data_IF_866635067788
#
_entry.id   IF_866635067788
#
_cell.length_a   1.000
_cell.length_b   1.000
_cell.length_c   1.000
_cell.angle_alpha   90.00
_cell.angle_beta   90.00
_cell.angle_gamma   90.00
#
_symmetry.space_group_name_H-M   'P 1'
#
loop_
_entity.id
_entity.type
_entity.pdbx_description
1 polymer ?
#
# COMPACT_ATOMS: atom_id res chain seq x y z
N UNK A 1 -7.97 -13.45 -23.90
CA UNK A 1 -6.75 -13.63 -23.35
C UNK A 1 -5.57 -14.35 -24.44
N UNK A 2 -4.74 -13.58 -23.41
CA UNK A 2 -3.65 -14.35 -24.06
C UNK A 2 -3.38 -16.13 -24.48
N UNK A 3 -2.51 -15.69 -25.74
CA UNK A 3 -2.37 -17.93 -25.30
C UNK A 3 -1.94 -18.50 -24.44
N UNK A 4 -1.44 -17.56 -23.04
CA UNK A 4 -0.81 -18.29 -22.26
C UNK A 4 -2.14 -17.72 -21.24
N UNK A 5 -3.10 -17.45 -21.31
CA UNK A 5 -4.50 -17.46 -20.57
C UNK A 5 -4.49 -15.97 -19.26
N UNK A 6 -3.36 -15.47 -19.66
CA UNK A 6 -2.83 -13.93 -19.59
C UNK A 6 -4.52 -12.62 -19.65
N UNK A 7 -4.85 -12.16 -19.13
CA UNK A 7 -5.49 -10.66 -19.87
C UNK A 7 -4.79 -10.04 -20.75
N UNK A 8 -5.20 -10.04 -21.99
CA UNK A 8 -4.74 -9.35 -22.96
C UNK A 8 -5.35 -8.29 -23.30
N UNK A 9 -4.92 -7.04 -23.53
CA UNK A 9 -4.68 -5.54 -23.28
C UNK A 9 -6.03 -5.47 -24.61
N UNK A 10 -7.17 -4.90 -23.96
CA UNK A 10 -8.40 -4.81 -25.20
C UNK A 10 -8.18 -3.97 -26.64
N UNK A 11 -8.27 -4.81 -27.76
CA UNK A 11 -8.40 -3.73 -28.74
C UNK A 11 -9.09 -2.50 -29.16
N UNK A 12 -8.64 -1.76 -29.50
CA UNK A 12 -9.72 -0.57 -30.13
C UNK A 12 -10.52 -0.68 -30.69
N UNK A 13 -10.68 -1.84 -30.96
CA UNK A 13 -12.55 -2.47 -32.33
C UNK A 13 -12.81 -2.56 -30.71
N UNK A 14 -13.20 -3.70 -29.73
CA UNK A 14 -13.10 -4.12 -28.84
C UNK A 14 -13.67 -2.70 -27.88
N UNK A 15 -12.59 -1.79 -27.42
CA UNK A 15 -13.45 -0.45 -26.93
C UNK A 15 -14.18 0.38 -27.16
N UNK A 16 -13.88 0.33 -28.94
CA UNK A 16 -15.02 1.29 -29.32
C UNK A 16 -16.06 0.95 -29.51
N UNK A 17 -16.27 -0.84 -28.74
CA UNK A 17 -18.14 -1.05 -28.58
C UNK A 17 -18.49 -0.89 -27.27
N UNK A 18 -17.72 0.20 -26.68
CA UNK A 18 -18.60 0.55 -25.26
C UNK A 18 -18.14 2.06 -25.73
N UNK A 19 -17.40 2.69 -26.52
CA UNK A 19 -17.12 3.97 -26.62
C UNK A 19 -17.81 4.73 -27.23
N UNK A 20 -18.60 3.91 -28.43
CA UNK A 20 -19.97 4.51 -29.18
C UNK A 20 -20.90 4.06 -28.63
N UNK A 21 -21.35 3.42 -27.78
CA UNK A 21 -22.41 3.51 -26.96
C UNK A 21 -22.36 3.79 -25.79
N UNK A 22 -23.28 5.13 -25.84
CA UNK A 22 -23.20 6.20 -24.81
C UNK A 22 -23.85 5.80 -23.53
N UNK A 23 -24.88 5.31 -23.46
CA UNK A 23 -25.76 4.55 -22.79
C UNK A 23 -24.79 3.57 -21.84
N UNK A 24 -24.28 2.47 -22.27
CA UNK A 24 -23.51 1.68 -21.97
C UNK A 24 -22.17 2.29 -21.32
N UNK A 25 -21.65 3.37 -21.87
CA UNK A 25 -20.63 3.86 -21.30
C UNK A 25 -20.89 4.75 -20.23
N UNK A 26 -21.50 5.27 -20.18
CA UNK A 26 -22.46 6.13 -19.09
C UNK A 26 -22.61 5.33 -17.42
N UNK A 27 -23.35 4.11 -17.97
CA UNK A 27 -23.32 3.15 -16.95
C UNK A 27 -22.07 2.22 -16.35
N UNK A 28 -21.51 1.86 -17.46
CA UNK A 28 -19.93 1.64 -16.90
C UNK A 28 -18.98 2.65 -15.90
N UNK A 29 -19.10 3.62 -16.55
CA UNK A 29 -18.37 4.96 -15.48
C UNK A 29 -18.87 5.09 -14.10
N UNK A 30 -20.51 5.12 -14.33
CA UNK A 30 -21.13 5.48 -12.84
C UNK A 30 -20.51 4.36 -11.90
N UNK A 31 -20.68 3.19 -12.82
CA UNK A 31 -20.46 1.24 -11.69
C UNK A 31 -18.72 1.63 -11.01
N UNK A 32 -17.74 2.61 -11.87
CA UNK A 32 -16.17 2.15 -11.79
C UNK A 32 -16.03 3.68 -10.55
N UNK A 33 -17.11 4.54 -10.71
CA UNK A 33 -16.82 5.70 -9.94
C UNK A 33 -17.80 5.18 -8.69
N UNK A 34 -18.62 4.09 -8.55
CA UNK A 34 -19.28 3.55 -7.11
C UNK A 34 -18.55 3.06 -6.01
N UNK A 35 -18.65 3.26 -5.19
CA UNK A 35 -17.42 2.51 -4.60
C UNK A 35 -18.15 1.31 -3.85
N UNK A 36 -19.69 1.78 -3.90
CA UNK A 36 -20.69 0.56 -2.89
C UNK A 36 -20.94 -0.13 -3.74
N UNK A 37 -20.98 -0.25 -4.88
CA UNK A 37 -20.99 -1.59 -6.47
C UNK A 37 -19.60 -1.87 -6.41
N UNK A 38 -18.77 -1.38 -6.14
CA UNK A 38 -17.31 -2.16 -6.15
C UNK A 38 -17.15 -2.79 -4.84
N UNK A 39 -17.45 -2.37 -3.56
CA UNK A 39 -17.59 -3.21 -2.54
C UNK A 39 -19.11 -4.67 -2.31
N UNK A 40 -19.87 -4.43 -3.28
CA UNK A 40 -20.61 -5.62 -3.32
C UNK A 40 -19.98 -6.57 -4.09
N UNK A 41 -19.91 -6.23 -5.60
CA UNK A 41 -18.89 -7.36 -6.37
C UNK A 41 -17.86 -7.65 -5.65
N UNK A 42 -16.99 -6.98 -4.97
CA UNK A 42 -15.30 -7.89 -4.39
C UNK A 42 -16.07 -8.68 -3.13
N UNK A 43 -17.52 -8.51 -2.10
CA UNK A 43 -17.26 -9.17 -0.53
C UNK A 43 -18.66 -10.77 -1.89
N UNK A 44 -19.24 -10.37 -2.78
CA UNK A 44 -19.66 -11.57 -3.28
C UNK A 44 -19.16 -12.35 -3.71
N UNK A 45 -17.62 -12.34 -4.41
CA UNK A 45 -16.72 -13.00 -4.65
C UNK A 45 -16.12 -13.67 -3.88
N UNK A 46 -15.56 -13.07 -2.90
CA UNK A 46 -15.07 -13.37 -1.35
C UNK A 46 -15.98 -14.29 -0.65
N UNK A 47 -17.10 -13.96 -0.65
CA UNK A 47 -18.16 -14.44 0.46
C UNK A 47 -18.84 -15.92 -0.60
N UNK A 48 -18.70 -16.31 -1.76
CA UNK A 48 -19.07 -17.40 -2.41
C UNK A 48 -17.48 -18.58 -2.71
N UNK A 49 -16.11 -17.81 -2.49
CA UNK A 49 -15.07 -19.08 -2.67
C UNK A 49 -15.27 -19.36 -1.01
N UNK A 50 -15.52 -18.43 0.13
CA UNK A 50 -15.20 -18.81 1.26
C UNK A 50 -16.01 -19.91 1.62
N UNK A 51 -17.82 -20.12 1.40
CA UNK A 51 -18.30 -20.32 1.44
C UNK A 51 -18.25 -22.15 0.77
N UNK A 52 -17.65 -21.98 -0.31
CA UNK A 52 -17.54 -23.24 -1.04
C UNK A 52 -15.87 -23.94 -0.20
N UNK A 53 -15.85 -23.27 0.16
CA UNK A 53 -13.95 -23.82 0.89
C UNK A 53 -14.60 -24.73 2.31
N UNK A 54 -15.63 -23.70 3.03
CA UNK A 54 -16.28 -24.09 4.07
C UNK A 54 -17.25 -25.15 4.06
N UNK A 55 -17.52 -25.55 2.94
CA UNK A 55 -18.97 -26.46 2.83
C UNK A 55 -20.15 -26.01 3.43
N UNK A 56 -20.30 -24.50 3.66
CA UNK A 56 -21.54 -23.42 4.14
C UNK A 56 -22.57 -23.22 2.99
N UNK A 57 -23.51 -22.93 3.47
CA UNK A 57 -24.56 -22.04 2.61
C UNK A 57 -24.78 -20.74 3.50
N UNK A 58 -25.43 -19.78 2.96
CA UNK A 58 -25.60 -18.40 3.57
C UNK A 58 -25.00 -17.22 3.08
N UNK A 59 -24.62 -16.00 4.24
CA UNK A 59 -23.85 -15.05 4.45
C UNK A 59 -22.74 -14.78 5.14
N UNK A 60 -21.54 -15.16 4.31
CA UNK A 60 -20.70 -15.18 4.91
C UNK A 60 -20.30 -13.03 5.35
N UNK A 61 -20.49 -12.33 5.00
CA UNK A 61 -20.30 -11.17 5.38
C UNK A 61 -21.27 -10.24 5.71
N UNK A 62 -20.65 -9.33 6.88
CA UNK A 62 -21.85 -8.24 7.06
C UNK A 62 -22.98 -7.45 6.37
N UNK A 63 -23.74 -7.10 6.83
CA UNK A 63 -24.62 -6.11 5.73
C UNK A 63 -24.52 -4.96 5.17
N UNK A 64 -23.39 -4.11 5.81
CA UNK A 64 -22.98 -3.12 5.37
C UNK A 64 -21.70 -2.72 5.52
N UNK A 65 -21.03 -2.00 4.57
CA UNK A 65 -19.35 -1.38 4.62
C UNK A 65 -19.52 -0.34 5.44
N UNK A 66 -18.62 -0.07 6.08
CA UNK A 66 -17.82 1.46 6.77
C UNK A 66 -17.18 2.18 5.79
N UNK A 67 -17.17 3.12 5.16
CA UNK A 67 -16.45 3.99 4.81
C UNK A 67 -15.87 5.56 5.22
N UNK A 68 -14.58 5.44 5.96
CA UNK A 68 -14.51 6.36 6.49
C UNK A 68 -13.77 7.89 5.60
N UNK A 69 -13.62 8.90 5.41
CA UNK A 69 -13.18 9.90 4.50
C UNK A 69 -11.98 10.36 5.07
N UNK A 70 -10.31 9.73 4.85
CA UNK A 70 -9.31 10.69 5.28
C UNK A 70 -9.18 11.79 4.72
N UNK A 71 -8.62 13.01 5.52
CA UNK A 71 -8.90 14.10 5.14
C UNK A 71 -7.53 14.82 5.15
N UNK A 72 -6.96 14.64 6.37
CA UNK A 72 -5.62 14.48 6.64
C UNK A 72 -4.23 14.19 6.74
N UNK A 73 -3.32 14.37 6.42
CA UNK A 73 -2.41 13.81 6.72
C UNK A 73 -1.56 12.64 7.83
N UNK A 74 -2.61 13.11 8.74
CA UNK A 74 -2.47 12.53 10.35
C UNK A 74 -3.62 11.41 10.56
N UNK A 75 -4.42 11.47 10.01
CA UNK A 75 -5.46 10.55 9.73
C UNK A 75 -4.75 8.82 9.00
N UNK A 76 -4.18 9.66 7.50
CA UNK A 76 -3.79 8.45 6.76
C UNK A 76 -2.53 7.86 7.24
N UNK A 77 -1.93 8.46 8.01
CA UNK A 77 -0.73 7.80 8.71
C UNK A 77 -1.20 6.53 10.07
N UNK A 78 -2.33 7.56 10.54
CA UNK A 78 -2.70 6.54 11.73
C UNK A 78 -3.37 5.05 11.02
N UNK A 79 -4.21 5.06 9.50
CA UNK A 79 -4.99 4.44 9.25
C UNK A 79 -3.85 3.58 8.56
N UNK A 80 -2.88 3.63 8.01
CA UNK A 80 -1.61 2.66 7.53
C UNK A 80 -1.23 2.36 8.90
N UNK A 81 -1.01 2.77 9.78
CA UNK A 81 -0.31 2.41 10.42
C UNK A 81 -1.27 1.48 11.51
N UNK A 82 -2.10 1.38 11.70
CA UNK A 82 -3.27 0.29 12.07
C UNK A 82 -3.08 -0.61 11.41
N UNK A 83 -3.43 -0.58 9.92
CA UNK A 83 -3.69 -1.55 9.21
C UNK A 83 -2.46 -2.72 9.46
N UNK A 84 -0.99 -1.86 9.38
CA UNK A 84 0.27 -2.73 9.44
C UNK A 84 0.73 -3.18 10.74
N UNK A 85 0.12 -2.33 11.69
CA UNK A 85 0.53 -3.40 13.00
C UNK A 85 -1.29 -4.52 13.15
N UNK A 86 -1.84 -4.24 12.80
CA UNK A 86 -3.04 -5.16 12.97
C UNK A 86 -2.65 -6.62 13.34
N UNK A 87 -1.77 -7.11 12.77
CA UNK A 87 -1.21 -8.63 12.91
C UNK A 87 -0.97 -8.91 14.69
N UNK A 88 0.17 -7.99 14.75
CA UNK A 88 0.76 -7.53 16.14
C UNK A 88 0.12 -7.52 17.16
N UNK A 89 -1.08 -6.35 16.98
CA UNK A 89 -1.96 -6.33 17.99
C UNK A 89 -3.32 -7.59 18.47
N UNK A 90 -3.27 -7.86 17.38
CA UNK A 90 -4.22 -9.22 17.56
C UNK A 90 -2.90 -10.68 18.01
N UNK A 91 -1.66 -10.53 18.23
CA UNK A 91 -0.90 -11.21 18.66
C UNK A 91 -0.81 -12.70 17.71
N UNK A 92 -0.70 -12.11 16.53
CA UNK A 92 -1.10 -12.92 15.02
C UNK A 92 1.04 -12.89 14.51
N UNK A 93 1.96 -11.72 15.18
CA UNK A 93 2.64 -11.74 14.71
C UNK A 93 3.38 -10.95 16.08
N UNK A 94 4.85 -11.00 16.27
CA UNK A 94 5.49 -10.36 17.67
C UNK A 94 6.36 -9.43 16.50
N UNK A 95 6.42 -9.33 15.49
CA UNK A 95 7.32 -8.52 14.64
C UNK A 95 6.56 -7.52 13.52
N UNK A 96 6.94 -6.88 12.82
CA UNK A 96 6.55 -6.13 11.31
C UNK A 96 7.10 -6.90 10.16
N UNK A 97 8.19 -7.95 10.31
CA UNK A 97 8.32 -8.98 9.08
C UNK A 97 7.26 -9.90 9.39
N UNK A 98 6.91 -10.56 10.52
CA UNK A 98 6.20 -11.73 10.49
C UNK A 98 4.65 -11.36 10.74
N UNK A 99 4.24 -9.88 10.40
CA UNK A 99 3.04 -9.59 10.28
C UNK A 99 2.07 -9.80 8.37
N UNK A 100 2.19 -11.26 8.52
CA UNK A 100 1.56 -11.84 7.22
C UNK A 100 0.29 -11.24 6.66
N UNK A 101 -0.04 -10.94 5.37
CA UNK A 101 -0.71 -10.29 4.82
C UNK A 101 -1.05 -8.96 4.83
N UNK A 102 0.18 -8.00 5.60
CA UNK A 102 0.38 -6.45 5.73
C UNK A 102 0.98 -5.71 4.16
N UNK A 103 0.77 -4.54 4.27
CA UNK A 103 1.53 -4.04 3.33
C UNK A 103 2.91 -3.62 3.74
N UNK A 104 3.37 -3.18 4.92
CA UNK A 104 4.26 -3.36 5.56
C UNK A 104 5.48 -4.54 5.83
N UNK A 105 5.13 -5.65 5.47
CA UNK A 105 5.47 -7.20 5.31
C UNK A 105 6.20 -6.87 3.56
N UNK A 106 5.43 -6.84 2.64
CA UNK A 106 5.78 -6.57 1.47
C UNK A 106 6.72 -5.51 0.43
N UNK A 107 6.41 -4.76 1.53
CA UNK A 107 7.78 -3.50 1.59
C UNK A 107 8.90 -4.03 2.11
N UNK A 108 9.40 -4.33 3.75
CA UNK A 108 10.13 -5.14 4.32
C UNK A 108 10.71 -6.39 3.01
N UNK A 109 9.87 -7.70 2.86
CA UNK A 109 10.77 -8.20 1.76
C UNK A 109 11.40 -7.35 0.51
N UNK A 110 10.57 -6.57 0.21
CA UNK A 110 11.45 -5.92 -1.29
C UNK A 110 12.82 -5.52 -0.48
N UNK A 111 12.94 -4.42 0.16
CA UNK A 111 14.00 -4.26 0.93
C UNK A 111 15.08 -5.14 1.32
N UNK A 112 14.80 -6.48 1.84
CA UNK A 112 15.64 -7.43 2.21
C UNK A 112 16.21 -8.03 0.72
N UNK A 113 15.25 -8.12 -0.13
CA UNK A 113 15.49 -8.75 -1.64
C UNK A 113 16.39 -8.02 -2.68
N UNK A 114 16.62 -6.49 -2.25
CA UNK A 114 17.43 -5.58 -2.80
C UNK A 114 18.98 -6.15 -2.34
N UNK A 115 19.65 -6.07 -3.90
CA UNK A 115 21.14 -6.49 -3.83
C UNK A 115 21.83 -5.63 -2.95
N UNK A 116 22.74 -5.53 -2.17
CA UNK A 116 22.91 -4.64 -1.36
C UNK A 116 23.87 -3.50 -2.45
N UNK A 117 23.81 -2.91 -2.27
CA UNK A 117 24.02 -1.61 -3.01
C UNK A 117 25.91 -1.45 -2.71
N UNK A 118 26.69 -1.32 -3.54
CA UNK A 118 27.56 -1.27 -3.54
C UNK A 118 27.74 0.21 -3.46
N UNK A 119 28.96 0.93 -2.35
CA UNK A 119 28.56 2.46 -2.34
C UNK A 119 28.73 3.41 -3.18
N UNK A 120 28.48 4.16 -3.98
CA UNK A 120 28.52 5.21 -4.95
C UNK A 120 30.01 5.75 -4.79
N UNK A 121 30.58 5.22 -6.03
CA UNK A 121 32.21 5.62 -6.21
C UNK A 121 32.57 5.58 -7.44
N UNK A 122 31.98 5.75 -8.47
CA UNK A 122 32.53 5.87 -9.64
C UNK A 122 31.56 6.99 -10.88
N UNK A 123 32.21 7.64 -11.44
CA UNK A 123 31.99 9.04 -11.63
C UNK A 123 31.24 8.41 -13.03
N UNK A 124 30.28 9.23 -14.00
CA UNK A 124 29.87 8.40 -15.45
C UNK A 124 31.40 8.78 -16.43
N UNK A 125 31.54 8.01 -17.46
CA UNK A 125 32.29 7.44 -18.56
C UNK A 125 31.36 9.12 -19.54
N UNK A 126 32.27 10.27 -19.66
CA UNK A 126 32.27 11.15 -21.06
C UNK A 126 32.10 10.32 -22.34
N UNK A 127 30.86 10.36 -22.79
CA UNK A 127 30.78 9.98 -24.22
C UNK A 127 31.14 11.08 -25.07
N UNK A 128 31.94 11.36 -25.93
CA UNK A 128 31.92 12.28 -26.94
C UNK A 128 31.16 12.33 -28.40
N UNK A 129 30.54 13.53 -28.99
CA UNK A 129 29.99 14.26 -29.54
C UNK A 129 29.37 12.68 -30.84
N UNK A 130 27.77 13.48 -30.99
CA UNK A 130 27.41 12.81 -32.06
C UNK A 130 25.96 13.19 -32.02
N UNK A 131 25.78 13.78 -33.36
CA UNK A 131 24.18 14.94 -33.25
C UNK A 131 22.72 14.72 -33.37
N UNK A 132 21.74 15.07 -33.13
CA UNK A 132 20.70 14.54 -33.00
C UNK A 132 19.75 14.09 -34.56
N UNK A 133 19.01 13.23 -34.66
CA UNK A 133 17.67 13.95 -35.16
C UNK A 133 16.13 13.56 -34.45
N UNK A 134 15.56 14.57 -34.30
CA UNK A 134 14.03 14.69 -33.45
C UNK A 134 12.99 13.39 -33.60
N UNK A 135 12.63 12.98 -32.74
CA UNK A 135 11.78 12.21 -32.30
C UNK A 135 10.36 11.72 -33.17
N UNK A 136 10.23 11.02 -34.08
CA UNK A 136 8.99 10.98 -34.92
C UNK A 136 7.94 10.03 -33.71
N UNK A 137 6.90 10.25 -33.46
CA UNK A 137 6.44 9.31 -32.74
C UNK A 137 5.57 7.83 -33.43
N UNK A 138 6.16 6.75 -33.03
CA UNK A 138 5.70 5.35 -33.34
C UNK A 138 5.92 4.40 -32.28
N UNK A 139 5.18 3.08 -32.01
CA UNK A 139 4.65 2.49 -31.23
C UNK A 139 5.51 2.27 -30.32
N UNK A 140 5.90 1.75 -29.06
CA UNK A 140 6.40 0.72 -27.67
C UNK A 140 6.31 0.06 -28.68
N UNK A 141 7.54 -0.40 -29.13
CA UNK A 141 8.43 -1.74 -29.12
C UNK A 141 8.74 -2.30 -27.61
N UNK A 142 8.35 -3.69 -27.80
CA UNK A 142 8.54 -4.17 -26.54
C UNK A 142 9.63 -4.48 -25.64
N UNK A 143 10.11 -3.50 -25.07
CA UNK A 143 11.57 -3.89 -24.32
C UNK A 143 11.32 -5.14 -23.23
N UNK A 144 11.90 -5.93 -23.86
CA UNK A 144 12.32 -7.58 -23.62
C UNK A 144 13.23 -7.15 -22.25
N UNK A 145 13.30 -6.54 -20.96
CA UNK A 145 13.49 -6.50 -19.79
C UNK A 145 12.78 -7.38 -18.76
N UNK A 146 12.84 -8.65 -18.04
CA UNK A 146 12.00 -8.62 -17.14
C UNK A 146 12.38 -7.87 -16.04
N UNK A 147 11.60 -6.87 -15.31
CA UNK A 147 11.85 -6.55 -14.17
C UNK A 147 11.73 -7.13 -13.30
N UNK A 148 12.32 -7.38 -12.78
CA UNK A 148 11.90 -8.47 -11.28
C UNK A 148 10.98 -8.20 -10.56
N UNK A 149 9.70 -8.61 -10.67
CA UNK A 149 8.54 -8.40 -10.03
C UNK A 149 8.92 -8.19 -8.53
N UNK A 150 8.88 -7.00 -7.82
CA UNK A 150 8.88 -7.08 -6.37
C UNK A 150 7.72 -7.17 -5.86
N UNK A 151 7.72 -7.88 -4.58
CA UNK A 151 6.87 -8.03 -3.82
C UNK A 151 5.62 -6.84 -3.49
N UNK A 152 6.19 -5.49 -3.60
CA UNK A 152 5.30 -4.32 -3.33
C UNK A 152 5.31 -3.69 -4.56
N UNK A 153 5.54 -4.20 -5.82
CA UNK A 153 5.64 -3.16 -6.73
C UNK A 153 4.20 -2.81 -7.12
N UNK A 154 2.97 -3.19 -6.54
CA UNK A 154 1.61 -3.40 -6.65
C UNK A 154 1.38 -2.05 -5.37
N UNK A 155 2.16 -1.53 -4.36
CA UNK A 155 1.80 -0.74 -3.81
C UNK A 155 2.09 0.63 -3.89
N UNK A 156 1.22 2.06 -3.50
CA UNK A 156 1.51 3.43 -3.82
C UNK A 156 3.26 3.09 -2.63
N UNK A 157 3.78 3.99 -3.02
CA UNK A 157 5.31 4.33 -2.51
C UNK A 157 4.48 5.07 -1.37
N UNK A 158 5.60 4.64 -0.07
CA UNK A 158 5.06 5.32 1.16
C UNK A 158 5.66 7.23 1.02
N UNK A 159 6.63 7.02 0.77
CA UNK A 159 7.21 8.35 0.39
C UNK A 159 6.25 9.86 -0.76
N UNK A 160 5.91 10.45 -0.39
CA UNK A 160 5.26 11.68 -1.20
C UNK A 160 6.35 12.91 -1.41
N UNK A 161 6.84 12.57 -2.88
CA UNK A 161 7.95 13.51 -3.90
C UNK A 161 7.24 14.53 -3.84
N UNK A 162 6.76 15.40 -3.51
CA UNK A 162 5.94 17.05 -4.33
C UNK A 162 7.51 18.06 -4.27
N UNK A 163 7.63 17.79 -5.10
CA UNK A 163 9.02 18.69 -5.60
C UNK A 163 7.98 19.96 -5.86
N UNK A 164 8.69 21.52 -5.68
CA UNK A 164 7.93 22.32 -5.72
C UNK A 164 7.87 22.33 -6.82
N UNK A 165 6.49 22.68 -7.68
CA UNK A 165 5.87 23.16 -8.93
C UNK A 165 5.69 21.79 -9.62
N UNK A 166 5.27 20.68 -9.43
CA UNK A 166 4.75 19.46 -9.85
C UNK A 166 3.16 19.91 -9.72
N UNK A 167 2.96 19.01 -10.71
CA UNK A 167 1.50 19.39 -11.59
C UNK A 167 0.65 18.00 -10.15
N UNK A 168 -0.15 19.02 -9.95
CA UNK A 168 -1.35 18.51 -8.78
C UNK A 168 -2.13 17.04 -9.90
N UNK A 169 -2.28 16.39 -9.41
CA UNK A 169 -2.50 14.58 -10.08
C UNK A 169 -1.55 13.29 -9.57
N UNK A 170 -2.38 12.48 -10.33
CA UNK A 170 -1.36 11.32 -10.47
C UNK A 170 -0.56 11.20 -11.12
N UNK A 171 0.65 10.30 -10.75
CA UNK A 171 1.95 10.14 -11.06
C UNK A 171 1.66 8.57 -12.62
N UNK A 172 1.69 8.70 -13.25
CA UNK A 172 1.24 7.41 -14.35
C UNK A 172 2.36 6.34 -13.92
N UNK A 173 2.64 5.11 -13.28
CA UNK A 173 3.28 4.25 -13.64
C UNK A 173 3.95 3.36 -14.61
N UNK A 174 4.98 3.64 -14.87
CA UNK A 174 5.44 3.09 -16.59
C UNK A 174 5.11 1.56 -16.51
N UNK A 175 5.57 0.98 -15.41
CA UNK A 175 5.37 -0.69 -15.27
C UNK A 175 3.84 -1.14 -15.49
N UNK A 176 2.87 -0.62 -15.27
CA UNK A 176 1.12 -0.72 -15.53
C UNK A 176 1.50 -1.25 -14.05
N UNK A 177 2.00 -1.86 -13.14
CA UNK A 177 2.08 -2.64 -11.99
C UNK A 177 0.70 -1.47 -10.81
N UNK A 178 0.56 -0.67 -10.81
CA UNK A 178 0.09 0.23 -10.16
C UNK A 178 -0.57 1.50 -10.37
N UNK A 179 -1.72 2.24 -9.92
CA UNK A 179 -2.39 3.40 -10.61
C UNK A 179 -1.21 4.53 -10.60
N UNK A 180 -0.76 4.66 -9.75
CA UNK A 180 -0.12 5.83 -9.47
C UNK A 180 1.02 5.32 -8.81
N UNK A 181 2.46 6.25 -9.47
CA UNK A 181 3.90 6.21 -8.42
C UNK A 181 3.95 7.39 -7.46
N UNK A 182 2.80 8.06 -7.33
CA UNK A 182 2.88 9.23 -6.59
C UNK A 182 2.49 8.65 -4.91
N UNK A 183 3.43 8.66 -3.95
CA UNK A 183 3.49 8.19 -2.90
C UNK A 183 1.77 9.12 -2.07
N UNK A 184 2.23 8.70 -0.69
CA UNK A 184 1.34 9.24 0.67
C UNK A 184 1.22 9.63 1.52
N UNK A 185 2.43 9.54 1.98
CA UNK A 185 3.03 10.12 3.55
C UNK A 185 4.54 11.26 3.20
N UNK A 186 4.64 12.25 3.69
CA UNK A 186 6.02 13.36 3.50
C UNK A 186 6.75 12.47 4.52
N UNK A 187 7.36 11.31 4.33
CA UNK A 187 8.62 10.37 5.14
C UNK A 187 8.81 9.61 4.16
N UNK A 188 10.27 9.34 4.59
CA UNK A 188 11.41 8.34 3.99
C UNK A 188 10.06 7.12 4.25
N UNK A 189 10.52 6.01 3.62
CA UNK A 189 9.98 4.28 3.93
C UNK A 189 10.61 4.23 5.63
N UNK A 190 11.88 4.52 5.33
CA UNK A 190 12.54 4.04 7.02
C UNK A 190 11.97 4.79 8.40
N UNK A 191 11.41 5.99 7.62
CA UNK A 191 11.07 7.24 9.02
C UNK A 191 9.82 5.87 9.34
N UNK A 192 9.08 6.26 8.73
CA UNK A 192 7.47 5.06 7.96
C UNK A 192 7.73 3.55 9.35
N UNK A 193 9.26 2.71 9.15
CA UNK A 193 9.23 1.54 9.48
C UNK A 193 9.60 1.79 10.86
N UNK A 194 10.53 2.69 11.30
CA UNK A 194 10.59 3.41 13.03
C UNK A 194 9.45 3.57 13.68
N UNK A 195 8.54 4.75 12.91
CA UNK A 195 7.43 4.72 13.56
C UNK A 195 6.54 3.58 14.08
N UNK A 196 6.59 2.25 12.72
CA UNK A 196 5.77 1.80 13.24
C UNK A 196 6.17 0.20 14.05
N UNK A 197 7.35 0.16 14.28
CA UNK A 197 8.28 -0.17 15.57
C UNK A 197 8.32 0.35 16.46
N UNK A 198 8.03 1.65 17.02
CA UNK A 198 8.20 2.21 17.92
C UNK A 198 6.96 2.13 18.62
N UNK A 199 5.85 2.54 17.49
CA UNK A 199 4.22 2.15 18.00
C UNK A 199 4.16 0.86 18.32
N UNK A 200 4.40 -0.34 17.88
CA UNK A 200 4.34 -1.42 17.73
C UNK A 200 4.56 -2.03 19.36
N UNK A 201 5.70 -1.88 19.87
CA UNK A 201 6.11 -1.55 21.14
C UNK A 201 5.26 -1.16 22.21
N UNK A 202 4.86 0.35 22.20
CA UNK A 202 4.27 0.30 22.78
C UNK A 202 2.81 -0.19 23.28
N UNK A 203 2.32 -0.78 24.50
CA UNK A 203 1.71 -1.26 25.02
C UNK A 203 0.41 -0.53 25.73
N UNK A 204 -0.59 -0.90 24.89
CA UNK A 204 -2.33 -0.47 25.58
C UNK A 204 -2.82 -1.42 27.01
N UNK A 205 -3.10 -0.68 27.86
CA UNK A 205 -3.22 -1.44 29.37
C UNK A 205 -4.14 -2.98 28.59
N UNK A 206 -3.87 -3.82 29.05
CA UNK A 206 -4.53 -4.92 29.26
C UNK A 206 -4.91 -6.22 27.93
N UNK A 207 -3.88 -5.08 26.60
CA UNK A 207 -3.41 -6.30 25.29
C UNK A 207 -2.27 -6.71 25.56
N UNK A 208 -2.49 -7.91 24.81
CA UNK A 208 -1.42 -9.18 24.51
C UNK A 208 -0.39 -9.08 23.70
N UNK A 209 -0.70 -8.01 22.36
CA UNK A 209 0.38 -8.09 21.15
C UNK A 209 0.98 -6.98 21.11
N UNK A 210 2.12 -7.02 20.79
CA UNK A 210 3.31 -6.00 21.23
C UNK A 210 4.34 -6.57 20.68
N UNK A 211 5.14 -5.77 20.05
CA UNK A 211 6.85 -6.23 19.42
C UNK A 211 7.33 -5.95 20.90
N UNK A 212 8.19 -7.20 21.30
CA UNK A 212 8.83 -7.38 22.43
C UNK A 212 10.43 -6.34 22.45
N UNK A 213 10.68 -5.72 23.78
CA UNK A 213 12.06 -4.81 23.75
C UNK A 213 12.90 -5.75 23.45
N UNK A 214 13.07 -6.66 23.74
CA UNK A 214 14.09 -7.46 23.28
C UNK A 214 14.72 -7.73 21.71
N UNK A 215 13.66 -7.21 20.92
CA UNK A 215 14.33 -7.09 19.68
C UNK A 215 14.51 -6.15 19.00
N UNK A 216 15.69 -6.47 18.28
CA UNK A 216 16.21 -5.38 17.75
C UNK A 216 15.49 -4.23 17.03
N UNK A 217 15.51 -2.36 16.84
CA UNK A 217 14.90 -1.99 16.60
C UNK A 217 15.36 -2.69 14.64
N UNK A 218 13.74 -2.11 13.94
CA UNK A 218 13.90 -2.73 12.91
C UNK A 218 14.39 -2.26 11.76
N UNK A 219 15.53 -0.85 11.77
CA UNK A 219 16.53 -0.37 10.80
C UNK A 219 17.70 -0.96 10.97
N UNK A 220 18.51 -1.72 12.10
CA UNK A 220 18.84 -2.60 12.27
C UNK A 220 19.03 -3.56 11.87
N UNK A 221 17.90 -4.44 11.72
CA UNK A 221 17.63 -5.74 11.39
C UNK A 221 17.62 -5.56 9.84
N UNK A 222 16.98 -4.59 9.44
CA UNK A 222 17.19 -4.54 7.94
C UNK A 222 18.31 -3.73 7.26
N UNK A 223 19.40 -3.83 8.34
CA UNK A 223 20.74 -3.17 7.40
C UNK A 223 19.94 -1.52 6.75
N UNK A 224 19.65 -0.58 7.41
CA UNK A 224 19.65 0.60 6.52
C UNK A 224 19.78 1.60 7.05
N UNK A 225 21.04 2.34 6.56
CA UNK A 225 21.76 3.66 7.03
C UNK A 225 20.91 4.53 7.43
N UNK A 226 20.58 5.13 8.58
CA UNK A 226 20.26 6.24 8.99
C UNK A 226 20.22 7.74 8.37
N UNK A 227 20.18 7.41 6.82
CA UNK A 227 20.38 8.67 6.51
C UNK A 227 18.66 9.83 6.57
N UNK A 228 18.78 10.60 7.50
CA UNK A 228 18.09 11.72 8.03
C UNK A 228 17.47 11.38 9.11
N UNK A 229 17.94 10.72 10.46
CA UNK A 229 17.10 10.12 11.41
C UNK A 229 16.54 11.24 12.26
N UNK A 230 15.18 10.73 12.27
CA UNK A 230 14.33 10.93 13.44
C UNK A 230 14.08 12.05 14.49
N UNK A 231 15.37 12.49 14.84
CA UNK A 231 16.20 12.68 15.90
C UNK A 231 15.25 13.93 16.28
N UNK A 232 15.26 14.79 15.55
CA UNK A 232 14.65 16.31 15.53
C UNK A 232 12.98 16.68 15.45
N UNK A 233 12.39 15.33 14.94
CA UNK A 233 10.68 15.67 14.37
C UNK A 233 9.85 14.43 15.73
N UNK A 234 10.96 13.34 16.28
CA UNK A 234 10.52 12.70 17.49
C UNK A 234 8.92 13.29 18.30
N UNK A 235 9.08 14.42 19.06
CA UNK A 235 8.00 15.26 19.58
C UNK A 235 6.38 15.58 18.99
N UNK A 236 6.86 15.76 17.44
CA UNK A 236 5.38 16.33 16.37
C UNK A 236 5.00 14.93 16.18
N UNK A 237 5.70 13.79 15.64
CA UNK A 237 4.66 12.62 14.68
C UNK A 237 4.42 11.72 15.94
N UNK A 238 5.17 11.31 17.31
CA UNK A 238 4.37 10.76 18.47
C UNK A 238 3.49 11.66 19.59
N UNK A 239 3.22 13.19 18.87
CA UNK A 239 2.23 13.53 19.49
C UNK A 239 0.65 13.81 18.57
N UNK A 240 1.24 13.35 17.47
CA UNK A 240 -0.12 12.95 16.14
C UNK A 240 -0.85 11.53 16.93
N UNK A 241 -0.12 10.66 17.06
CA UNK A 241 -0.30 9.33 17.48
C UNK A 241 -0.94 9.72 18.60
N UNK A 242 -0.42 10.02 20.07
CA UNK A 242 -0.61 10.61 20.90
C UNK A 242 -1.40 11.21 21.78
N UNK A 243 -1.60 12.43 20.99
CA UNK A 243 -2.77 13.85 20.63
C UNK A 243 -3.99 13.35 20.40
N UNK A 244 -3.88 12.74 19.58
CA UNK A 244 -5.59 11.81 18.73
C UNK A 244 -5.73 10.52 19.44
N UNK A 245 -5.83 10.76 20.72
CA UNK A 245 -6.41 9.47 21.58
C UNK A 245 -7.25 8.68 21.10
N UNK A 246 -8.17 9.89 20.45
CA UNK A 246 -9.71 8.98 19.73
C UNK A 246 -9.35 7.83 18.59
N UNK A 247 -7.57 7.90 17.97
CA UNK A 247 -7.64 7.01 16.86
C UNK A 247 -6.95 5.80 17.26
N UNK A 248 -5.99 5.78 18.25
CA UNK A 248 -4.92 4.66 18.44
C UNK A 248 -4.91 4.51 19.96
N UNK A 249 -5.57 5.20 20.90
CA UNK A 249 -5.68 4.60 22.47
C UNK A 249 -6.99 4.89 22.87
N UNK A 250 -7.90 5.14 21.96
CA UNK A 250 -9.10 5.21 22.68
C UNK A 250 -9.55 4.08 22.29
N UNK A 251 -10.26 3.38 23.91
CA UNK A 251 -10.66 2.20 24.02
C UNK A 251 -12.35 2.40 23.01
N UNK A 252 -12.98 3.57 22.68
CA UNK A 252 -13.83 3.95 21.29
C UNK A 252 -13.66 3.61 19.94
N UNK A 253 -12.12 3.60 19.76
CA UNK A 253 -11.44 3.58 18.26
C UNK A 253 -11.68 1.98 17.81
N UNK A 254 -11.19 1.52 19.43
CA UNK A 254 -10.65 0.13 19.78
C UNK A 254 -11.93 -0.59 19.70
N UNK A 255 -12.81 -0.17 20.25
CA UNK A 255 -14.23 -1.06 20.75
C UNK A 255 -14.99 -0.60 19.14
N UNK A 256 -14.82 0.08 18.63
CA UNK A 256 -15.75 0.21 17.33
C UNK A 256 -15.08 -0.66 16.45
N UNK A 257 -13.80 -1.19 16.07
CA UNK A 257 -13.05 -1.53 15.73
C UNK A 257 -13.04 -3.71 16.06
N UNK A 258 -13.53 -4.03 17.08
CA UNK A 258 -13.77 -5.05 18.03
C UNK A 258 -15.32 -5.25 18.16
N UNK A 259 -16.45 -4.46 17.97
CA UNK A 259 -17.40 -4.66 17.58
C UNK A 259 -18.33 -5.32 16.65
N UNK A 260 -17.51 -6.07 15.85
CA UNK A 260 -17.27 -6.61 14.80
C UNK A 260 -16.98 -7.95 14.67
N UNK A 261 -16.72 -7.75 16.22
CA UNK A 261 -15.69 -9.24 16.27
C UNK A 261 -16.55 -10.50 17.46
N UNK A 262 -17.59 -10.09 17.76
CA UNK A 262 -18.55 -10.36 19.24
C UNK A 262 -19.43 -10.63 18.57
N UNK A 263 -19.77 -11.24 17.11
CA UNK A 263 -20.98 -12.24 16.95
C UNK A 263 -20.33 -13.75 17.28
N UNK A 264 -20.53 -14.87 18.50
CA UNK A 264 -19.90 -15.58 19.04
C UNK A 264 -20.19 -16.49 17.84
N UNK A 265 -19.33 -17.84 18.13
CA UNK A 265 -19.00 -18.89 17.59
C UNK A 265 -21.07 -19.53 18.05
#
# INVERSE_FOLDING_TARGET
KTADGQAAEPSDEELNTIRLDTARLKGIRSRLSDLSWWMRILCQQIARQANEEDQQLGKFSQARFKAVRLLDEQALLACAAYVDLNPIRAALAETLESSGFTSVQRRIQTVQQAPASTPAGSSPPQIAGGQAPAPAAGPMSALSGRVRATPDQFLAPVSLDQQPGTALGTVQNKTGTRCSDKGFLPMSLGDYLQLLDWTGRQLAKGKKGRIPDSIEPILQRLQLDQEGSLSDKKPHCCSILSSKPLLISSPTFWAWAFSTSHSRF
#
